data_IF_031885465495
#
_entry.id   IF_031885465495
#
_cell.length_a   1.000
_cell.length_b   1.000
_cell.length_c   1.000
_cell.angle_alpha   90.00
_cell.angle_beta   90.00
_cell.angle_gamma   90.00
#
_symmetry.space_group_name_H-M   'P 1'
#
loop_
_entity.id
_entity.type
_entity.pdbx_description
1 polymer ?
#
# COMPACT_ATOMS: atom_id res chain seq x y z
N UNK A 1 25.62 -22.33 -58.01
CA UNK A 1 24.72 -22.76 -56.74
C UNK A 1 25.13 -23.68 -56.05
N UNK A 2 25.36 -24.78 -57.13
CA UNK A 2 25.85 -26.23 -56.73
C UNK A 2 27.04 -26.44 -55.97
N UNK A 3 28.26 -25.12 -55.84
CA UNK A 3 29.48 -25.54 -54.96
C UNK A 3 28.64 -25.30 -53.38
N UNK A 4 27.60 -24.33 -53.05
CA UNK A 4 27.05 -24.07 -51.61
C UNK A 4 26.64 -25.25 -51.31
N UNK A 5 25.97 -26.08 -51.88
CA UNK A 5 25.04 -27.48 -51.28
C UNK A 5 26.27 -28.27 -50.98
N UNK A 6 27.03 -28.32 -51.72
CA UNK A 6 28.52 -29.62 -51.43
C UNK A 6 29.18 -29.08 -50.34
N UNK A 7 29.35 -27.96 -50.15
CA UNK A 7 30.41 -27.35 -49.06
C UNK A 7 29.12 -27.74 -47.66
N UNK A 8 28.26 -27.41 -47.41
CA UNK A 8 26.72 -27.77 -46.55
C UNK A 8 27.28 -29.37 -46.34
N UNK A 9 26.82 -30.38 -47.42
CA UNK A 9 26.75 -31.85 -46.87
C UNK A 9 28.37 -32.38 -46.69
N UNK A 10 29.74 -31.54 -46.77
CA UNK A 10 30.78 -31.78 -46.37
C UNK A 10 30.69 -31.38 -44.69
N UNK A 11 30.71 -30.67 -44.78
CA UNK A 11 30.67 -29.95 -43.03
C UNK A 11 29.90 -30.99 -42.15
N UNK A 12 28.07 -30.98 -42.71
CA UNK A 12 27.48 -31.87 -42.04
C UNK A 12 28.30 -33.38 -42.13
N UNK A 13 29.01 -34.22 -42.56
CA UNK A 13 29.62 -35.13 -42.94
C UNK A 13 31.02 -35.31 -41.75
N UNK A 14 31.48 -34.19 -41.54
CA UNK A 14 32.98 -34.08 -40.71
C UNK A 14 31.91 -33.78 -39.57
N UNK A 15 30.70 -33.41 -38.89
CA UNK A 15 30.08 -33.14 -37.88
C UNK A 15 29.69 -34.56 -37.42
N UNK A 16 29.34 -34.97 -38.33
CA UNK A 16 28.92 -36.94 -38.41
C UNK A 16 29.93 -37.76 -37.96
N UNK A 17 30.97 -37.64 -38.67
CA UNK A 17 32.45 -38.54 -38.12
C UNK A 17 33.03 -38.14 -36.79
N UNK A 18 32.66 -37.07 -36.37
CA UNK A 18 33.42 -36.80 -34.97
C UNK A 18 31.73 -36.23 -34.13
N UNK A 19 31.14 -37.50 -33.80
CA UNK A 19 29.82 -36.87 -33.12
C UNK A 19 29.94 -36.56 -31.48
N UNK A 20 30.78 -37.03 -31.06
CA UNK A 20 31.39 -37.40 -29.51
C UNK A 20 31.42 -36.04 -29.55
N UNK A 21 33.02 -35.00 -30.21
CA UNK A 21 33.77 -34.03 -29.74
C UNK A 21 32.34 -32.57 -30.36
N UNK A 22 31.92 -33.22 -31.44
CA UNK A 22 30.72 -31.96 -31.77
C UNK A 22 29.21 -31.61 -31.14
N UNK A 23 29.27 -32.69 -30.47
CA UNK A 23 28.08 -32.73 -29.09
C UNK A 23 28.22 -32.12 -28.40
N UNK A 24 29.20 -32.09 -27.80
CA UNK A 24 30.03 -31.76 -26.14
C UNK A 24 30.65 -30.42 -26.69
N UNK A 25 30.91 -29.91 -27.69
CA UNK A 25 31.18 -28.26 -28.21
C UNK A 25 29.68 -27.67 -28.37
N UNK A 26 28.65 -28.01 -28.39
CA UNK A 26 27.48 -27.40 -28.83
C UNK A 26 26.76 -27.35 -27.54
N UNK A 27 26.77 -28.34 -26.36
CA UNK A 27 26.51 -28.67 -25.53
C UNK A 27 27.32 -27.38 -24.44
N UNK A 28 28.05 -27.35 -24.81
CA UNK A 28 28.74 -26.12 -23.75
C UNK A 28 28.51 -24.72 -24.42
N UNK A 29 28.27 -24.70 -25.77
CA UNK A 29 27.68 -23.52 -26.03
C UNK A 29 26.18 -22.79 -25.74
N UNK A 30 25.60 -24.28 -25.39
CA UNK A 30 23.93 -24.27 -25.07
C UNK A 30 24.12 -23.76 -23.47
N UNK A 31 24.62 -24.31 -22.57
CA UNK A 31 25.08 -24.07 -21.32
C UNK A 31 25.39 -22.77 -21.27
N UNK A 32 26.71 -22.50 -21.57
CA UNK A 32 26.62 -21.05 -22.14
C UNK A 32 26.01 -19.97 -21.92
N UNK A 33 25.20 -20.05 -22.73
CA UNK A 33 23.86 -19.08 -23.57
C UNK A 33 22.75 -18.79 -22.52
N UNK A 34 22.42 -20.34 -21.99
CA UNK A 34 21.20 -20.68 -21.31
C UNK A 34 21.20 -20.20 -20.12
N UNK A 35 22.64 -20.29 -19.69
CA UNK A 35 22.89 -19.33 -18.35
C UNK A 35 23.06 -18.14 -18.02
N UNK A 36 23.41 -17.47 -19.24
CA UNK A 36 23.58 -15.41 -19.59
C UNK A 36 22.10 -15.62 -19.19
N UNK A 37 21.16 -16.08 -20.45
CA UNK A 37 19.79 -15.68 -19.98
C UNK A 37 18.86 -15.87 -19.12
N UNK A 38 19.14 -17.08 -18.14
CA UNK A 38 18.80 -17.15 -16.57
C UNK A 38 19.03 -15.78 -16.16
N UNK A 39 20.26 -16.03 -15.74
CA UNK A 39 20.91 -14.87 -15.11
C UNK A 39 20.28 -13.32 -15.00
N UNK A 40 20.19 -12.90 -16.17
CA UNK A 40 19.83 -11.66 -16.69
C UNK A 40 18.16 -11.77 -16.66
N UNK A 41 17.67 -12.92 -16.84
CA UNK A 41 16.12 -12.69 -16.65
C UNK A 41 15.60 -12.81 -14.92
N UNK A 42 16.32 -13.49 -14.17
CA UNK A 42 16.13 -13.39 -12.69
C UNK A 42 16.44 -12.29 -12.16
N UNK A 43 17.66 -11.31 -12.67
CA UNK A 43 17.85 -9.86 -12.21
C UNK A 43 16.87 -9.23 -12.83
N UNK A 44 16.08 -8.87 -14.20
CA UNK A 44 15.23 -8.63 -14.51
C UNK A 44 13.90 -8.48 -13.32
N UNK A 45 13.72 -9.67 -13.41
CA UNK A 45 12.77 -10.39 -12.19
C UNK A 45 12.92 -9.87 -11.26
N UNK A 46 13.62 -9.50 -10.48
CA UNK A 46 14.26 -9.01 -9.07
C UNK A 46 13.91 -7.86 -9.03
N UNK A 47 14.28 -7.10 -10.24
CA UNK A 47 14.08 -5.79 -9.82
C UNK A 47 12.98 -4.85 -10.22
N UNK A 48 11.97 -5.58 -11.00
CA UNK A 48 10.66 -5.57 -11.22
C UNK A 48 9.61 -5.78 -10.33
N UNK A 49 10.31 -7.13 -9.34
CA UNK A 49 9.57 -7.10 -8.23
C UNK A 49 9.64 -5.80 -7.04
N UNK A 50 11.02 -5.89 -6.73
CA UNK A 50 11.45 -4.21 -5.51
C UNK A 50 10.71 -3.09 -5.85
N UNK A 51 10.89 -3.11 -7.48
CA UNK A 51 10.16 -1.66 -7.41
C UNK A 51 8.33 -1.64 -7.25
N UNK A 52 8.34 -2.52 -7.63
CA UNK A 52 6.52 -3.16 -7.04
C UNK A 52 6.32 -2.92 -5.75
N UNK A 53 7.27 -3.85 -4.85
CA UNK A 53 7.46 -3.64 -3.30
C UNK A 53 7.27 -2.11 -2.76
N UNK A 54 8.55 -1.36 -3.42
CA UNK A 54 8.79 0.13 -3.01
C UNK A 54 7.54 1.03 -3.38
N UNK A 55 6.70 0.43 -3.84
CA UNK A 55 5.80 1.50 -4.68
C UNK A 55 4.73 1.22 -3.92
N UNK A 56 4.37 -0.19 -3.05
CA UNK A 56 3.49 -0.80 -2.44
C UNK A 56 3.53 -0.35 -1.09
N UNK A 57 4.87 -0.03 -0.67
CA UNK A 57 5.59 0.73 1.22
C UNK A 57 5.39 2.35 0.99
N UNK A 58 4.99 2.89 -0.48
CA UNK A 58 4.62 4.24 -0.38
C UNK A 58 6.21 4.98 -1.14
N UNK A 59 6.85 4.39 -2.25
CA UNK A 59 7.67 4.96 -2.99
C UNK A 59 6.99 5.65 -3.60
N UNK A 60 7.95 6.95 -3.27
CA UNK A 60 7.07 7.95 -4.33
C UNK A 60 6.64 9.39 -3.68
N UNK A 61 6.44 9.10 -2.10
CA UNK A 61 5.16 9.37 -1.20
C UNK A 61 7.09 10.52 -0.56
N UNK A 62 6.56 11.79 -0.18
CA UNK A 62 7.19 12.96 0.67
C UNK A 62 6.48 12.79 1.58
N UNK A 63 6.92 12.84 2.88
CA UNK A 63 6.38 13.22 4.08
C UNK A 63 7.59 14.35 4.53
N UNK A 64 5.91 15.40 5.24
CA UNK A 64 6.56 16.72 5.49
C UNK A 64 5.58 16.52 7.24
N UNK A 65 6.44 17.57 7.58
CA UNK A 65 6.24 17.11 9.00
C UNK A 65 6.77 18.44 9.54
N UNK A 66 5.96 19.10 10.47
CA UNK A 66 6.35 20.22 11.09
C UNK A 66 7.97 19.93 12.06
N UNK A 67 8.85 20.99 11.83
CA UNK A 67 10.02 21.37 12.69
C UNK A 67 9.68 21.45 14.15
N UNK A 68 10.83 21.39 15.25
CA UNK A 68 10.77 21.39 16.50
C UNK A 68 10.20 22.82 16.33
N UNK A 69 11.12 23.95 15.74
CA UNK A 69 11.03 25.38 15.83
C UNK A 69 9.04 25.42 15.83
N UNK A 70 8.92 24.71 14.70
CA UNK A 70 7.62 25.93 14.37
C UNK A 70 6.53 25.32 15.04
N UNK A 71 6.70 24.12 15.70
CA UNK A 71 5.63 23.35 16.94
C UNK A 71 5.88 24.54 18.26
N UNK A 72 7.47 24.62 18.91
CA UNK A 72 7.46 25.41 20.05
C UNK A 72 6.64 27.01 19.59
N UNK A 73 6.92 27.82 18.41
CA UNK A 73 5.94 28.43 17.69
C UNK A 73 4.30 28.84 17.52
N UNK A 74 3.90 27.33 17.97
CA UNK A 74 2.47 26.89 17.84
C UNK A 74 2.09 27.55 16.22
N UNK A 75 2.98 26.98 15.34
CA UNK A 75 2.53 26.61 13.43
C UNK A 75 2.50 25.68 13.45
N UNK A 76 1.14 25.42 13.16
CA UNK A 76 0.99 23.91 12.42
C UNK A 76 0.13 23.98 10.86
N UNK A 77 0.76 23.01 10.13
CA UNK A 77 0.02 22.69 8.68
C UNK A 77 -2.00 22.66 8.97
N UNK A 78 -1.90 23.98 8.16
CA UNK A 78 -3.16 24.27 8.35
C UNK A 78 -3.73 23.92 6.64
N UNK A 79 -5.25 23.61 6.51
CA UNK A 79 -6.06 22.96 5.31
C UNK A 79 -5.55 23.93 3.81
N UNK A 80 -5.13 24.88 3.89
CA UNK A 80 -5.02 25.73 2.79
C UNK A 80 -3.23 25.82 2.63
N UNK A 81 -2.60 24.49 3.53
CA UNK A 81 -1.16 24.60 2.56
C UNK A 81 -1.34 23.36 2.11
N UNK A 82 -2.37 22.29 2.84
CA UNK A 82 -2.64 21.26 2.28
C UNK A 82 -3.32 21.08 0.72
N UNK A 83 -3.99 22.17 0.43
CA UNK A 83 -4.53 22.99 -0.92
C UNK A 83 -3.66 22.80 -1.49
N UNK A 84 -2.33 23.89 -1.35
CA UNK A 84 -1.19 24.75 -2.18
C UNK A 84 -0.50 23.55 -2.43
N UNK A 85 -0.05 22.49 -1.42
CA UNK A 85 0.75 21.52 -1.92
C UNK A 85 0.05 20.46 -2.93
N UNK A 86 -1.27 20.02 -2.61
CA UNK A 86 -2.04 19.85 -3.75
C UNK A 86 -2.01 20.58 -5.28
N UNK A 87 -2.12 21.66 -5.54
CA UNK A 87 -1.62 22.61 -6.51
C UNK A 87 -0.23 22.13 -7.48
N UNK A 88 0.84 21.93 -6.62
CA UNK A 88 1.51 22.03 -7.23
C UNK A 88 2.39 20.61 -8.43
N UNK A 89 2.64 20.94 -9.75
CA UNK A 89 3.19 20.00 -11.06
C UNK A 89 3.64 19.21 -10.40
N UNK A 90 3.41 17.81 -10.50
CA UNK A 90 4.14 16.51 -10.20
C UNK A 90 3.29 15.50 -8.79
N UNK A 91 2.30 16.69 -8.13
CA UNK A 91 1.78 15.87 -6.73
C UNK A 91 0.39 14.85 -7.47
N UNK A 92 0.53 13.99 -7.35
CA UNK A 92 -0.25 13.25 -8.03
C UNK A 92 -1.98 13.03 -6.32
N UNK A 93 -1.60 13.30 -5.17
CA UNK A 93 -2.58 13.38 -4.27
C UNK A 93 -1.51 13.82 -2.99
N UNK A 94 -2.25 14.16 -1.94
CA UNK A 94 -2.11 14.39 -0.42
C UNK A 94 -2.65 13.97 0.45
N UNK A 95 -2.03 13.26 1.84
CA UNK A 95 -2.51 12.58 2.62
C UNK A 95 -1.91 13.01 3.94
N UNK A 96 -3.35 13.85 4.77
CA UNK A 96 -3.03 14.10 6.41
C UNK A 96 -2.95 12.93 6.91
N UNK A 97 -1.84 12.40 7.61
CA UNK A 97 -2.20 11.11 8.48
C UNK A 97 -1.81 11.45 9.68
N UNK A 98 -3.01 11.81 10.55
CA UNK A 98 -3.00 12.48 12.31
C UNK A 98 -3.57 10.94 13.17
N UNK A 99 -2.57 10.15 13.77
CA UNK A 99 -3.35 9.31 14.45
C UNK A 99 -3.77 9.52 16.01
N UNK A 100 -5.04 9.09 16.51
CA UNK A 100 -5.39 8.98 17.97
C UNK A 100 -5.72 7.58 18.84
N UNK A 101 -5.52 7.64 19.91
CA UNK A 101 -5.72 6.33 20.82
C UNK A 101 -7.03 6.51 20.80
N UNK A 102 -7.90 5.70 20.62
CA UNK A 102 -9.31 5.23 21.08
C UNK A 102 -9.36 3.73 21.87
N UNK A 103 -10.54 3.58 22.08
CA UNK A 103 -11.20 2.39 22.63
C UNK A 103 -12.74 2.49 21.46
N UNK A 104 -13.02 1.05 21.66
CA UNK A 104 -14.27 0.53 21.22
C UNK A 104 -15.20 -0.63 21.95
N UNK A 105 -16.67 -0.77 22.39
CA UNK A 105 -16.87 -1.85 22.54
C UNK A 105 -17.67 -2.43 21.68
N UNK A 106 -17.60 -3.78 21.52
CA UNK A 106 -18.28 -4.02 20.13
C UNK A 106 -19.23 -5.94 21.17
N UNK A 107 -19.75 -6.59 20.58
CA UNK A 107 -20.48 -7.63 20.99
C UNK A 107 -19.42 -8.69 20.90
N UNK A 108 -17.92 -8.73 20.40
CA UNK A 108 -16.52 -9.15 20.51
C UNK A 108 -16.23 -9.27 21.88
N UNK A 109 -16.34 -7.70 22.25
CA UNK A 109 -15.77 -7.08 23.61
C UNK A 109 -14.66 -6.03 23.23
N UNK A 110 -14.12 -5.42 23.84
CA UNK A 110 -13.73 -4.29 24.13
C UNK A 110 -11.89 -4.25 23.25
N UNK A 111 -12.14 -3.00 22.35
CA UNK A 111 -10.83 -3.10 21.60
C UNK A 111 -10.42 -1.81 21.72
N UNK A 112 -9.00 -1.90 21.77
CA UNK A 112 -8.20 -0.21 21.71
C UNK A 112 -7.95 -0.04 19.70
N UNK A 113 -8.71 1.15 20.00
CA UNK A 113 -8.09 1.64 18.41
C UNK A 113 -7.10 2.62 17.87
N UNK A 114 -6.30 2.67 16.51
CA UNK A 114 -5.59 3.72 16.61
C UNK A 114 -6.48 3.92 15.01
N UNK A 115 -7.21 5.50 15.41
CA UNK A 115 -8.05 6.09 14.67
C UNK A 115 -7.24 6.96 14.18
N UNK A 116 -6.79 7.16 12.65
CA UNK A 116 -6.19 7.94 11.79
C UNK A 116 -7.21 8.46 10.95
N UNK A 117 -7.27 9.93 11.15
CA UNK A 117 -7.52 10.94 10.40
C UNK A 117 -6.84 10.94 8.87
N UNK A 118 -7.46 11.01 7.72
CA UNK A 118 -7.17 11.24 6.56
C UNK A 118 -7.79 11.75 5.59
N UNK A 119 -6.88 12.43 4.95
CA UNK A 119 -7.48 13.37 3.67
C UNK A 119 -8.34 12.56 2.38
N UNK A 120 -8.76 13.14 1.43
CA UNK A 120 -9.53 12.20 0.47
C UNK A 120 -8.47 11.23 -0.27
N UNK A 121 -7.68 12.01 -0.49
CA UNK A 121 -6.24 11.36 -1.69
C UNK A 121 -5.93 10.15 -0.59
N UNK A 122 -6.19 9.93 0.37
CA UNK A 122 -5.70 8.90 1.12
C UNK A 122 -5.59 7.35 0.31
N UNK A 123 -6.87 7.32 0.02
CA UNK A 123 -6.71 5.93 -1.28
C UNK A 123 -5.77 5.79 -2.09
N UNK A 124 -5.47 6.79 -3.07
CA UNK A 124 -4.74 7.12 -3.89
C UNK A 124 -2.63 6.81 -2.88
N UNK A 125 -2.90 7.71 -2.45
CA UNK A 125 -1.56 7.96 -1.44
C UNK A 125 -1.45 6.72 -0.52
N UNK A 126 -1.85 6.00 -0.21
CA UNK A 126 -1.69 4.66 0.56
C UNK A 126 -2.18 3.17 -0.80
N UNK A 127 -2.21 3.45 -1.90
CA UNK A 127 -2.26 2.35 -2.68
C UNK A 127 -3.86 1.29 -2.23
N UNK A 128 -4.75 1.72 -1.72
CA UNK A 128 -5.30 1.18 -0.84
C UNK A 128 -6.11 0.33 -1.35
N UNK A 129 -6.73 -1.12 -1.28
CA UNK A 129 -7.62 -1.85 -2.46
C UNK A 129 -9.25 -1.84 -1.67
N UNK A 130 -10.01 -1.26 -2.18
CA UNK A 130 -10.99 -1.59 -0.98
C UNK A 130 -11.84 -2.89 -2.00
N UNK A 131 -12.46 -3.31 -1.03
CA UNK A 131 -13.17 -4.57 -1.26
C UNK A 131 -14.49 -4.72 -0.66
N UNK A 132 -15.29 -3.87 -0.40
CA UNK A 132 -16.69 -3.45 -0.37
C UNK A 132 -16.75 -2.59 0.41
N UNK A 133 -17.54 -1.81 -0.67
CA UNK A 133 -18.50 -0.25 -0.83
C UNK A 133 -17.50 0.41 -0.84
N UNK A 134 -17.05 2.50 -0.23
CA UNK A 134 -16.54 2.90 -0.61
C UNK A 134 -15.39 3.56 0.01
N UNK A 135 -13.76 3.94 -0.51
CA UNK A 135 -13.40 5.11 0.62
C UNK A 135 -14.29 6.68 0.50
N UNK A 136 -13.85 6.84 1.26
CA UNK A 136 -14.57 8.61 1.76
C UNK A 136 -13.83 8.88 0.75
N UNK A 137 -14.62 10.36 0.18
CA UNK A 137 -14.04 11.30 -0.74
C UNK A 137 -14.17 12.93 -0.51
N UNK A 138 -14.01 13.68 -1.18
CA UNK A 138 -14.14 15.24 -0.84
C UNK A 138 -14.97 15.81 0.02
N UNK A 139 -15.98 15.37 -0.21
CA UNK A 139 -17.41 15.56 0.16
C UNK A 139 -17.40 15.14 1.67
N UNK A 140 -17.12 14.26 1.99
CA UNK A 140 -16.88 13.13 3.31
C UNK A 140 -16.10 13.85 4.27
N UNK A 141 -15.34 14.89 3.94
CA UNK A 141 -13.77 15.32 4.60
C UNK A 141 -14.13 16.99 4.53
N UNK A 142 -14.89 17.41 3.77
CA UNK A 142 -15.47 18.63 3.64
C UNK A 142 -16.47 19.15 4.52
N UNK A 143 -17.36 18.21 4.93
CA UNK A 143 -18.14 18.10 5.87
C UNK A 143 -18.52 17.29 7.32
N UNK A 144 -16.94 16.74 7.14
CA UNK A 144 -16.75 16.20 8.57
C UNK A 144 -17.28 14.90 9.11
N UNK A 145 -18.25 14.27 8.13
CA UNK A 145 -18.70 13.01 8.63
C UNK A 145 -18.19 12.23 9.29
N UNK A 146 -19.23 12.18 9.74
CA UNK A 146 -18.48 10.58 10.81
C UNK A 146 -18.61 9.01 10.12
N UNK A 147 -18.25 8.74 8.83
CA UNK A 147 -17.69 8.00 8.18
C UNK A 147 -16.54 6.98 8.49
N UNK A 148 -16.42 5.89 8.56
CA UNK A 148 -14.95 5.25 8.46
C UNK A 148 -14.72 4.43 7.73
N UNK A 149 -13.49 3.68 7.70
CA UNK A 149 -13.21 2.63 6.62
C UNK A 149 -12.08 1.65 7.47
N UNK A 150 -12.00 0.28 7.31
CA UNK A 150 -11.61 -0.06 8.31
C UNK A 150 -10.82 -1.35 7.19
N UNK A 151 -10.10 -2.30 7.81
CA UNK A 151 -9.00 -3.24 7.48
C UNK A 151 -10.37 -4.70 7.07
N UNK A 152 -10.28 -5.54 6.37
CA UNK A 152 -10.99 -6.83 6.59
C UNK A 152 -10.71 -7.53 7.26
N UNK A 153 -9.51 -8.01 7.57
CA UNK A 153 -8.62 -8.28 9.02
C UNK A 153 -9.51 -8.10 10.25
N UNK A 154 -9.66 -6.48 10.68
CA UNK A 154 -9.89 -5.93 11.76
C UNK A 154 -11.28 -6.09 11.56
N UNK A 155 -12.30 -5.57 10.57
CA UNK A 155 -13.93 -6.15 10.73
C UNK A 155 -14.20 -7.30 11.43
N UNK A 156 -13.43 -8.37 10.87
CA UNK A 156 -13.23 -9.75 11.03
C UNK A 156 -13.18 -10.32 12.39
N UNK A 157 -12.41 -9.41 13.33
CA UNK A 157 -11.81 -9.04 15.02
C UNK A 157 -12.89 -8.85 15.67
N UNK A 158 -13.80 -7.42 15.50
CA UNK A 158 -14.11 -6.78 16.15
C UNK A 158 -15.41 -7.30 15.72
N UNK A 159 -16.28 -7.79 14.67
CA UNK A 159 -17.37 -8.27 13.92
C UNK A 159 -18.02 -9.54 13.86
N UNK A 160 -16.76 -10.16 13.65
CA UNK A 160 -16.71 -11.24 13.53
C UNK A 160 -17.25 -12.04 11.65
N UNK A 161 -16.89 -10.58 11.13
CA UNK A 161 -17.38 -10.72 9.44
C UNK A 161 -16.53 -9.66 8.75
N UNK A 162 -16.44 -9.70 7.66
CA UNK A 162 -15.72 -8.83 6.76
C UNK A 162 -17.01 -7.91 6.15
N UNK A 163 -17.85 -8.44 6.02
CA UNK A 163 -19.36 -7.31 5.56
C UNK A 163 -19.87 -6.79 6.59
N UNK A 164 -19.52 -5.72 6.74
CA UNK A 164 -19.44 -4.62 7.63
C UNK A 164 -20.27 -2.84 6.80
N UNK A 165 -20.37 -2.98 5.94
CA UNK A 165 -20.20 -1.91 5.20
C UNK A 165 -21.80 -1.39 5.57
N UNK A 166 -22.02 -0.16 6.24
CA UNK A 166 -22.92 0.45 6.85
C UNK A 166 -23.39 0.18 8.02
N UNK A 167 -22.66 -0.59 8.62
CA UNK A 167 -22.82 -0.61 9.96
C UNK A 167 -21.98 0.31 11.06
N UNK A 168 -22.55 0.36 12.49
CA UNK A 168 -22.11 1.30 13.34
C UNK A 168 -21.31 1.10 14.18
N UNK A 169 -19.96 1.81 14.19
CA UNK A 169 -19.16 1.56 15.45
C UNK A 169 -18.91 2.81 16.40
N UNK A 170 -19.26 2.89 17.63
CA UNK A 170 -18.59 3.79 18.93
C UNK A 170 -17.36 4.09 18.88
N UNK A 171 -16.57 4.90 18.27
CA UNK A 171 -15.20 5.35 18.96
C UNK A 171 -15.25 6.72 20.06
N UNK A 172 -14.65 5.88 21.50
CA UNK A 172 -14.18 7.08 22.55
C UNK A 172 -12.70 7.13 22.01
N UNK A 173 -12.78 8.41 22.30
CA UNK A 173 -11.22 9.29 22.42
C UNK A 173 -11.21 10.27 23.24
N UNK A 174 -10.42 10.48 24.63
CA UNK A 174 -10.79 11.27 25.31
C UNK A 174 -11.87 11.44 25.81
N UNK A 175 -12.41 10.51 26.47
CA UNK A 175 -14.01 10.49 27.47
C UNK A 175 -15.35 11.13 26.43
N UNK A 176 -14.66 11.22 24.88
CA UNK A 176 -16.02 12.05 24.07
C UNK A 176 -15.76 10.60 23.35
N UNK A 177 -17.30 9.98 22.97
CA UNK A 177 -17.49 8.77 21.97
C UNK A 177 -18.11 9.59 20.82
N UNK A 178 -18.02 8.95 19.58
CA UNK A 178 -18.88 9.35 18.66
C UNK A 178 -19.00 8.32 17.38
N UNK A 179 -20.08 8.19 17.20
CA UNK A 179 -20.79 7.08 16.46
C UNK A 179 -20.60 7.23 14.88
N UNK A 180 -19.47 6.41 14.14
CA UNK A 180 -19.05 6.08 12.72
C UNK A 180 -19.93 5.24 12.00
N UNK A 181 -19.81 5.63 10.78
CA UNK A 181 -20.72 4.94 9.89
C UNK A 181 -19.54 3.89 9.08
N UNK A 182 -19.37 2.54 9.28
CA UNK A 182 -18.62 2.00 8.20
C UNK A 182 -19.14 1.89 6.47
N UNK A 183 -18.24 2.91 5.46
CA UNK A 183 -18.63 3.06 4.22
C UNK A 183 -17.63 2.18 3.54
N UNK A 184 -16.94 1.82 3.99
CA UNK A 184 -15.99 0.54 3.39
C UNK A 184 -15.09 0.00 3.80
N UNK A 185 -14.56 -1.14 3.45
CA UNK A 185 -13.50 -2.40 3.96
C UNK A 185 -12.92 -2.82 2.90
N UNK A 186 -11.48 -2.06 3.24
CA UNK A 186 -9.80 -2.76 3.04
C UNK A 186 -9.75 -4.17 2.74
N UNK A 187 -8.70 -4.38 1.72
CA UNK A 187 -8.10 -5.40 1.68
C UNK A 187 -6.66 -5.31 2.38
N UNK A 188 -6.22 -5.57 3.29
CA UNK A 188 -5.06 -5.76 3.91
C UNK A 188 -4.30 -6.78 2.42
N UNK A 189 -3.13 -6.00 1.69
CA UNK A 189 -2.35 -6.73 0.89
C UNK A 189 -1.37 -7.90 1.38
N UNK A 190 -1.57 -9.05 1.21
CA UNK A 190 -0.61 -9.95 1.71
C UNK A 190 0.39 -9.92 0.55
N UNK A 191 0.89 -9.72 -0.15
CA UNK A 191 1.84 -9.89 -1.26
C UNK A 191 2.94 -8.66 -1.09
N UNK A 192 3.32 -8.19 0.30
CA UNK A 192 4.23 -7.41 0.39
C UNK A 192 5.58 -8.39 1.19
N UNK A 193 6.72 -7.89 1.17
CA UNK A 193 8.16 -8.16 2.05
C UNK A 193 7.59 -8.27 3.72
N UNK A 194 6.72 -7.27 3.93
CA UNK A 194 6.29 -7.02 5.19
C UNK A 194 5.32 -7.24 5.50
N UNK A 195 5.11 -8.53 5.75
CA UNK A 195 3.81 -9.36 6.44
C UNK A 195 3.35 -8.41 7.68
N UNK A 196 1.84 -7.81 7.52
CA UNK A 196 1.49 -7.35 8.83
C UNK A 196 0.97 -8.35 10.00
N UNK A 197 1.76 -8.35 10.36
CA UNK A 197 1.62 -9.91 11.29
C UNK A 197 0.63 -9.24 12.53
N UNK A 198 -0.82 -9.46 12.64
CA UNK A 198 -2.26 -8.97 12.96
C UNK A 198 -1.94 -10.47 14.69
N UNK A 199 -1.62 -9.82 16.10
CA UNK A 199 -1.75 -10.33 17.11
C UNK A 199 -2.47 -10.08 18.13
N UNK A 200 -3.37 -10.87 19.09
CA UNK A 200 -4.25 -10.68 19.88
C UNK A 200 -4.20 -9.38 21.15
N UNK A 201 -4.59 -8.49 21.19
CA UNK A 201 -4.09 -7.54 21.61
C UNK A 201 -3.26 -6.36 20.47
N UNK A 202 -3.26 -6.61 19.43
CA UNK A 202 -3.25 -5.04 18.48
C UNK A 202 -4.21 -4.48 18.45
N UNK A 203 -3.91 -3.09 18.56
CA UNK A 203 -5.00 -2.12 18.19
C UNK A 203 -5.58 -2.50 16.69
N UNK A 204 -6.90 -2.09 16.90
CA UNK A 204 -7.82 -1.75 15.51
C UNK A 204 -7.23 -0.99 15.33
N UNK A 205 -6.95 -0.83 13.72
CA UNK A 205 -6.98 0.55 12.80
C UNK A 205 -8.29 0.83 12.13
N UNK A 206 -8.68 2.26 12.39
CA UNK A 206 -9.82 2.66 11.77
C UNK A 206 -9.26 3.94 10.97
N UNK A 207 -9.69 4.27 9.69
CA UNK A 207 -9.36 5.32 9.01
C UNK A 207 -10.97 6.16 8.90
N UNK A 208 -10.76 7.32 9.06
CA UNK A 208 -11.54 8.15 9.16
C UNK A 208 -11.11 9.84 8.55
N UNK A 209 -12.25 10.35 7.74
CA UNK A 209 -12.16 12.24 7.55
C UNK A 209 -11.23 12.54 8.83
N UNK A 210 -9.92 13.49 8.40
CA UNK A 210 -9.53 14.35 9.77
C UNK A 210 -10.06 14.83 10.20
N UNK A 211 -11.35 15.76 9.26
CA UNK A 211 -11.85 16.89 9.83
C UNK A 211 -12.84 16.33 11.05
N UNK A 212 -13.49 14.96 10.82
CA UNK A 212 -14.16 14.42 11.98
C UNK A 212 -13.39 14.47 12.89
N UNK A 213 -12.17 14.36 13.18
CA UNK A 213 -11.44 13.99 14.43
C UNK A 213 -11.44 15.70 14.98
N UNK A 214 -11.51 16.76 14.49
CA UNK A 214 -11.61 18.14 14.96
C UNK A 214 -12.14 18.11 16.34
N UNK A 215 -13.43 17.41 16.16
CA UNK A 215 -14.20 17.36 17.40
C UNK A 215 -13.61 16.91 18.54
N UNK A 216 -12.86 15.84 18.59
CA UNK A 216 -12.46 14.86 19.49
C UNK A 216 -11.01 15.78 20.26
N UNK A 217 -10.67 16.44 19.39
CA UNK A 217 -8.96 17.10 19.98
C UNK A 217 -9.30 18.62 20.88
N UNK A 218 -10.59 19.09 20.02
CA UNK A 218 -10.67 20.44 20.73
C UNK A 218 -10.07 21.92 19.92
N UNK A 219 -9.04 21.32 19.38
CA UNK A 219 -8.21 22.47 18.80
C UNK A 219 -7.49 21.73 17.51
N UNK A 220 -7.07 22.54 16.43
CA UNK A 220 -6.17 22.63 15.43
C UNK A 220 -4.93 21.96 15.60
N UNK A 221 -4.80 21.14 16.19
CA UNK A 221 -3.21 20.66 16.85
C UNK A 221 -3.06 18.97 15.50
N UNK A 222 -2.58 19.48 14.78
CA UNK A 222 -2.33 18.58 13.65
C UNK A 222 -0.64 18.41 13.13
N UNK A 223 -0.12 17.38 13.84
CA UNK A 223 1.45 17.26 14.32
C UNK A 223 2.13 17.23 12.56
#
# INVERSE_FOLDING_TARGET
MSNIYEYIKMAIHNIMANKGRSFLTMLGIIIGIASVIAIVSIGEGTKNQMNSEINDIGGGQIAVYCSDDAIADQVWIEPEDIDAVRELDGVEGVNVSDSYTGETVTGKGDFNLTVTGEAQDAKLVDNASVKYGSYFGQKEVEEGKNVCVISDADAKRIFGTDDVVGMTLDITCYDLTKTFRICGVTTQKENGTFVSYTYDGMPVTINVPYTAMDDFTGSHQRS
#
